data_IF_325761906704
#
_entry.id   IF_325761906704
#
_cell.length_a   1.000
_cell.length_b   1.000
_cell.length_c   1.000
_cell.angle_alpha   90.00
_cell.angle_beta   90.00
_cell.angle_gamma   90.00
#
_symmetry.space_group_name_H-M   'P 1'
#
loop_
_entity.id
_entity.type
_entity.pdbx_description
1 polymer ?
#
# COMPACT_ATOMS: atom_id res chain seq x y z
N UNK A 1 26.98 11.57 -4.10
CA UNK A 1 26.37 11.64 -2.59
C UNK A 1 25.45 13.14 -2.59
N UNK A 2 23.95 12.90 -1.84
CA UNK A 2 23.53 13.69 -1.60
C UNK A 2 23.61 14.56 -0.41
N UNK A 3 22.59 15.76 0.08
CA UNK A 3 22.63 16.34 1.12
C UNK A 3 21.76 16.71 1.95
N UNK A 4 21.27 16.98 2.72
CA UNK A 4 20.07 17.50 3.26
C UNK A 4 19.43 18.99 2.41
N UNK A 5 20.05 19.03 1.68
CA UNK A 5 19.39 20.53 0.40
C UNK A 5 18.84 19.88 -0.32
N UNK A 6 18.98 18.40 -0.80
CA UNK A 6 18.18 17.82 -1.65
C UNK A 6 17.01 16.94 -1.56
N UNK A 7 16.59 17.11 -0.31
CA UNK A 7 15.50 16.25 0.19
C UNK A 7 14.35 17.02 -0.46
N UNK A 8 13.43 16.23 -0.79
CA UNK A 8 12.33 16.35 -1.21
C UNK A 8 11.04 15.34 -1.69
N UNK A 9 9.55 15.35 -1.25
CA UNK A 9 8.87 14.34 -1.13
C UNK A 9 8.91 13.41 -2.26
N UNK A 10 8.85 11.87 -2.02
CA UNK A 10 9.42 11.38 -2.70
C UNK A 10 10.10 10.24 -2.99
N UNK A 11 12.12 11.47 -2.48
CA UNK A 11 13.19 10.71 -2.43
C UNK A 11 13.29 9.69 -1.28
N UNK A 12 13.87 8.61 -2.32
CA UNK A 12 14.10 7.49 -1.32
C UNK A 12 15.82 7.15 -0.73
N UNK A 13 15.77 7.33 0.47
CA UNK A 13 16.73 7.24 0.99
C UNK A 13 17.36 6.37 1.89
N UNK A 14 18.24 5.44 1.88
CA UNK A 14 18.78 4.18 3.07
C UNK A 14 19.41 4.70 4.62
N UNK A 15 18.49 4.08 5.08
CA UNK A 15 18.77 4.40 6.89
C UNK A 15 18.07 3.85 7.63
N UNK A 16 18.76 3.26 8.92
CA UNK A 16 19.18 2.55 9.72
C UNK A 16 19.17 1.15 9.31
N UNK A 17 19.82 0.89 8.13
CA UNK A 17 19.35 -0.78 7.21
C UNK A 17 18.30 -0.91 6.59
N UNK A 18 17.51 0.13 6.37
CA UNK A 18 16.25 0.26 5.89
C UNK A 18 15.75 1.32 4.74
N UNK A 19 15.40 1.05 3.94
CA UNK A 19 15.01 1.81 2.68
C UNK A 19 13.66 2.60 2.61
N UNK A 20 13.65 3.80 3.32
CA UNK A 20 12.56 4.82 3.36
C UNK A 20 11.88 5.77 2.57
N UNK A 21 10.87 5.84 2.00
CA UNK A 21 10.41 7.22 1.21
C UNK A 21 10.10 8.06 2.19
N UNK A 22 10.80 9.69 1.43
CA UNK A 22 10.28 10.60 2.50
C UNK A 22 9.01 11.14 2.02
N UNK A 23 8.24 11.14 2.91
CA UNK A 23 6.63 11.74 2.88
C UNK A 23 6.20 12.96 3.04
N UNK A 24 7.01 13.51 4.20
CA UNK A 24 7.01 15.08 4.67
C UNK A 24 8.62 15.33 4.55
N UNK A 25 8.55 16.78 4.47
CA UNK A 25 10.20 17.45 5.12
C UNK A 25 9.16 18.90 5.64
N UNK A 26 10.34 19.55 6.20
CA UNK A 26 10.22 20.97 6.98
C UNK A 26 11.75 21.61 6.78
N UNK A 27 12.19 22.61 6.03
CA UNK A 27 13.57 23.09 6.36
C UNK A 27 13.31 24.43 7.58
N UNK A 28 14.07 23.89 9.09
CA UNK A 28 13.81 24.82 9.67
C UNK A 28 14.95 25.31 10.28
N UNK A 29 15.18 26.56 9.70
CA UNK A 29 15.77 28.11 10.14
C UNK A 29 15.79 28.64 11.42
N UNK A 30 16.06 28.01 12.91
CA UNK A 30 15.65 28.83 14.05
C UNK A 30 16.65 29.86 13.85
N UNK A 31 15.84 31.05 14.52
CA UNK A 31 16.76 32.50 14.68
C UNK A 31 17.99 32.11 15.51
N UNK A 32 17.89 31.25 16.75
CA UNK A 32 19.26 30.88 17.08
C UNK A 32 19.10 30.02 16.99
N UNK A 33 20.57 29.08 16.59
CA UNK A 33 21.26 27.81 16.55
C UNK A 33 21.23 27.36 15.33
N UNK A 34 21.57 25.73 14.95
CA UNK A 34 22.25 25.28 13.32
C UNK A 34 20.52 25.18 13.00
N UNK A 35 20.76 25.54 11.56
CA UNK A 35 19.15 24.97 10.76
C UNK A 35 19.49 23.33 10.43
N UNK A 36 18.47 22.59 10.52
CA UNK A 36 17.72 21.34 10.62
C UNK A 36 16.64 21.10 9.64
N UNK A 37 16.88 19.85 9.20
CA UNK A 37 15.24 19.49 8.60
C UNK A 37 14.50 18.25 9.15
N UNK A 38 13.32 18.28 9.33
CA UNK A 38 12.35 17.68 10.07
C UNK A 38 11.76 16.81 8.84
N UNK A 39 11.92 15.29 8.94
CA UNK A 39 11.73 14.38 7.91
C UNK A 39 10.71 13.37 8.65
N UNK A 40 8.97 12.84 7.97
CA UNK A 40 8.28 12.15 8.41
C UNK A 40 8.83 11.10 6.75
N UNK A 41 9.64 9.88 7.41
CA UNK A 41 9.97 8.69 6.26
C UNK A 41 9.35 7.32 6.61
N UNK A 42 8.55 7.29 5.66
CA UNK A 42 8.06 5.86 5.22
C UNK A 42 8.62 4.47 5.13
N UNK A 43 8.72 3.43 5.85
CA UNK A 43 9.60 2.10 5.28
C UNK A 43 8.83 1.52 4.20
N UNK A 44 9.64 1.26 3.03
CA UNK A 44 9.27 0.72 1.87
C UNK A 44 9.26 -1.19 2.18
N UNK A 45 10.05 -1.59 2.96
CA UNK A 45 9.93 -2.58 3.38
C UNK A 45 9.00 -3.26 4.28
N UNK A 46 8.29 -2.01 5.30
CA UNK A 46 7.50 -2.86 6.03
C UNK A 46 6.41 -1.69 6.30
N UNK A 47 6.48 -0.39 5.83
CA UNK A 47 5.31 0.37 5.39
C UNK A 47 5.28 1.07 7.03
N UNK A 48 6.06 0.87 8.07
CA UNK A 48 6.15 1.47 9.47
C UNK A 48 6.70 3.18 9.11
N UNK A 49 5.46 4.14 9.57
CA UNK A 49 6.26 5.80 9.66
C UNK A 49 6.85 6.04 10.77
N UNK A 50 8.32 7.32 10.72
CA UNK A 50 8.77 7.19 11.34
C UNK A 50 9.30 8.72 11.53
N UNK A 51 9.16 9.56 12.71
CA UNK A 51 10.00 11.08 12.96
C UNK A 51 11.35 10.96 12.70
N UNK A 52 12.29 11.62 11.99
CA UNK A 52 13.36 12.10 12.26
C UNK A 52 13.77 13.71 11.56
N UNK A 53 14.99 13.86 12.51
CA UNK A 53 15.56 15.56 12.10
C UNK A 53 17.16 15.27 11.78
N UNK A 54 17.16 15.76 10.77
CA UNK A 54 18.59 16.03 9.89
C UNK A 54 19.14 17.10 10.19
N UNK A 55 20.34 17.72 10.88
CA UNK A 55 21.33 18.54 10.76
C UNK A 55 21.04 18.46 9.20
N UNK A 56 21.43 20.45 9.04
CA UNK A 56 21.68 20.80 7.50
C UNK A 56 23.08 20.50 6.90
N UNK A 57 23.16 20.23 5.70
CA UNK A 57 24.13 19.35 5.38
C UNK A 57 24.55 18.14 5.57
N UNK A 58 23.63 17.61 6.26
CA UNK A 58 23.93 15.93 6.59
C UNK A 58 23.79 15.57 5.42
N UNK A 59 24.78 14.43 5.06
CA UNK A 59 25.14 13.42 3.83
C UNK A 59 23.60 12.15 3.74
N UNK A 60 23.15 12.02 3.00
CA UNK A 60 22.29 11.48 2.80
C UNK A 60 22.54 10.51 1.73
N UNK A 61 22.09 9.22 2.08
CA UNK A 61 22.39 7.94 0.36
C UNK A 61 21.00 7.86 0.07
N UNK A 62 20.72 8.16 -0.86
CA UNK A 62 19.66 8.37 -1.96
C UNK A 62 19.93 6.80 -2.30
N UNK A 63 18.52 6.10 -2.43
CA UNK A 63 18.20 4.98 -3.76
C UNK A 63 17.39 5.64 -4.27
N UNK A 64 17.88 4.82 -5.99
CA UNK A 64 16.39 5.06 -7.29
C UNK A 64 16.02 3.89 -6.81
N UNK A 65 15.23 4.47 -6.75
CA UNK A 65 13.89 3.68 -6.89
C UNK A 65 12.79 3.75 -8.15
N UNK A 66 12.78 2.22 -9.02
CA UNK A 66 12.11 2.26 -10.27
C UNK A 66 10.60 1.56 -9.46
N UNK A 67 9.32 2.10 -10.23
CA UNK A 67 8.27 1.41 -10.47
C UNK A 67 7.80 1.20 -11.60
N UNK A 68 7.75 -0.59 -11.38
CA UNK A 68 7.17 -0.78 -12.77
C UNK A 68 5.65 -1.75 -12.35
N UNK A 69 4.75 -1.84 -13.34
CA UNK A 69 3.90 -2.51 -13.33
C UNK A 69 3.77 -3.22 -14.09
N UNK A 70 3.22 -4.77 -12.48
CA UNK A 70 2.82 -5.97 -12.82
C UNK A 70 1.31 -6.28 -12.42
N UNK A 71 1.32 -7.66 -13.48
CA UNK A 71 -0.35 -8.40 -13.38
C UNK A 71 0.05 -9.29 -11.81
N UNK A 72 -0.87 -9.01 -11.24
CA UNK A 72 -0.94 -10.09 -9.90
C UNK A 72 -1.98 -11.72 -10.82
N UNK A 73 -1.01 -12.66 -10.58
CA UNK A 73 -1.40 -14.20 -11.14
C UNK A 73 -2.06 -14.77 -9.80
N UNK A 74 -1.71 -15.73 -9.21
CA UNK A 74 -2.34 -16.37 -8.32
C UNK A 74 -1.24 -16.28 -6.80
N UNK A 75 -2.04 -16.77 -5.79
CA UNK A 75 -1.12 -16.92 -4.57
C UNK A 75 -1.08 -18.69 -4.40
N UNK A 76 0.30 -18.76 -3.89
CA UNK A 76 0.38 -19.78 -3.21
C UNK A 76 0.71 -20.15 -2.00
N UNK A 77 0.32 -20.02 -0.78
CA UNK A 77 0.33 -20.44 0.16
C UNK A 77 0.22 -18.58 1.11
N UNK A 78 1.79 -18.31 1.42
CA UNK A 78 2.37 -16.93 1.43
C UNK A 78 3.20 -16.17 0.44
N UNK A 79 3.24 -17.24 -0.77
CA UNK A 79 4.24 -16.47 -1.38
C UNK A 79 2.78 -16.37 -2.89
N UNK A 80 3.16 -14.80 -3.20
CA UNK A 80 2.17 -14.19 -4.59
C UNK A 80 3.14 -14.09 -5.79
N UNK A 81 2.31 -14.67 -6.95
CA UNK A 81 2.91 -14.51 -8.27
C UNK A 81 2.66 -13.26 -8.98
N UNK A 82 3.90 -12.72 -9.71
CA UNK A 82 3.48 -11.40 -10.11
C UNK A 82 4.15 -11.35 -11.81
N UNK A 83 3.29 -11.11 -12.75
CA UNK A 83 4.55 -11.17 -14.07
C UNK A 83 4.12 -9.60 -14.38
N UNK A 84 5.71 -9.41 -14.73
CA UNK A 84 5.60 -7.74 -15.40
C UNK A 84 4.84 -7.52 -16.81
N UNK A 85 4.53 -6.39 -17.04
CA UNK A 85 3.32 -6.28 -18.09
C UNK A 85 3.78 -6.25 -19.71
N UNK A 86 5.35 -6.10 -19.06
CA UNK A 86 6.05 -5.59 -20.64
C UNK A 86 7.06 -6.56 -20.61
N UNK A 87 8.09 -6.70 -19.62
CA UNK A 87 9.20 -7.85 -20.16
C UNK A 87 8.20 -9.30 -19.97
N UNK A 88 7.14 -9.56 -19.45
CA UNK A 88 7.16 -10.76 -19.35
C UNK A 88 7.54 -12.14 -18.33
N UNK A 89 8.77 -11.12 -17.68
CA UNK A 89 8.95 -12.17 -16.56
C UNK A 89 8.15 -11.58 -15.10
N UNK A 90 8.26 -13.60 -14.80
CA UNK A 90 7.59 -13.52 -13.48
C UNK A 90 8.40 -13.63 -12.11
N UNK A 91 7.83 -13.04 -10.96
CA UNK A 91 8.50 -13.03 -9.85
C UNK A 91 7.44 -13.32 -8.61
N UNK A 92 8.36 -13.83 -7.74
CA UNK A 92 7.44 -14.48 -6.37
C UNK A 92 7.64 -13.63 -5.65
N UNK A 93 6.76 -12.75 -4.60
CA UNK A 93 6.79 -11.96 -3.30
C UNK A 93 6.38 -12.49 -2.36
N UNK A 94 6.55 -12.20 -0.95
CA UNK A 94 6.54 -12.74 -0.14
C UNK A 94 5.21 -11.57 0.94
N UNK A 95 4.02 -12.25 1.13
CA UNK A 95 3.09 -11.43 1.65
C UNK A 95 3.05 -10.32 2.58
N UNK A 96 4.31 -10.77 3.34
CA UNK A 96 4.22 -9.40 4.35
C UNK A 96 4.93 -8.09 3.48
N UNK A 97 5.10 -8.47 1.88
CA UNK A 97 5.43 -6.58 1.11
C UNK A 97 4.02 -6.38 0.55
N UNK A 98 2.99 -6.60 0.94
CA UNK A 98 1.91 -6.03 0.21
C UNK A 98 0.93 -5.43 1.51
N UNK A 99 0.38 -4.56 1.49
CA UNK A 99 -0.42 -3.30 2.21
C UNK A 99 -1.66 -4.25 2.52
N UNK A 100 -2.49 -5.02 1.28
CA UNK A 100 -3.37 -5.63 1.36
C UNK A 100 -3.80 -6.89 0.54
N UNK A 101 -2.95 -7.71 1.36
CA UNK A 101 -3.42 -9.39 0.25
C UNK A 101 -4.41 -9.78 0.15
N UNK A 102 -5.30 -9.68 1.17
CA UNK A 102 -6.64 -10.51 0.79
C UNK A 102 -7.38 -9.84 -0.08
N UNK A 103 -7.01 -8.55 -0.11
CA UNK A 103 -8.02 -8.07 -1.02
C UNK A 103 -7.56 -8.13 -2.69
N UNK A 104 -6.05 -8.37 -3.05
CA UNK A 104 -5.86 -8.58 -4.17
C UNK A 104 -6.12 -9.43 -4.95
N UNK A 105 -7.16 -9.23 -5.84
CA UNK A 105 -7.82 -10.63 -7.17
C UNK A 105 -6.45 -10.92 -8.69
N UNK A 106 -7.00 -12.12 -8.78
CA UNK A 106 -5.94 -12.15 -9.95
C UNK A 106 -6.36 -11.53 -11.26
N UNK A 107 -5.28 -11.43 -12.17
CA UNK A 107 -5.55 -10.34 -13.52
C UNK A 107 -5.17 -8.98 -13.05
N UNK A 108 -5.27 -8.34 -11.68
CA UNK A 108 -5.08 -7.05 -11.26
C UNK A 108 -3.65 -6.85 -11.89
N UNK A 109 -3.79 -5.62 -11.87
CA UNK A 109 -2.31 -4.90 -11.85
C UNK A 109 -1.81 -4.13 -11.15
N UNK A 110 -0.98 -4.24 -10.31
CA UNK A 110 -0.31 -3.29 -9.03
C UNK A 110 1.10 -2.88 -9.59
N UNK A 111 1.64 -1.82 -9.18
CA UNK A 111 2.78 -1.27 -9.51
C UNK A 111 3.81 -1.87 -8.09
N UNK A 112 4.77 -2.35 -8.27
CA UNK A 112 5.99 -2.81 -8.10
C UNK A 112 7.17 -1.36 -7.96
N UNK A 113 7.43 -1.27 -6.47
CA UNK A 113 8.65 -0.58 -6.51
C UNK A 113 10.35 -1.42 -6.23
N UNK A 114 10.90 -1.07 -6.78
CA UNK A 114 12.56 -2.29 -7.17
C UNK A 114 13.39 -1.42 -7.14
N UNK A 115 14.29 -1.10 -6.25
CA UNK A 115 15.86 -0.96 -6.24
C UNK A 115 16.70 -1.17 -7.60
N UNK A 116 16.71 0.20 -7.98
CA UNK A 116 17.20 0.11 -9.40
C UNK A 116 18.84 -0.91 -9.44
N UNK A 117 19.45 -0.61 -8.33
CA UNK A 117 21.01 -1.15 -8.51
C UNK A 117 20.80 -2.81 -7.68
N UNK A 118 19.81 -3.27 -7.20
CA UNK A 118 20.05 -4.43 -6.83
C UNK A 118 18.58 -5.61 -7.41
N UNK A 119 17.86 -4.63 -8.32
CA UNK A 119 16.98 -5.46 -8.61
C UNK A 119 15.66 -5.85 -7.85
N UNK A 120 15.95 -5.40 -6.69
CA UNK A 120 15.17 -6.23 -5.26
C UNK A 120 14.03 -5.19 -5.32
N UNK A 121 12.53 -6.42 -5.08
CA UNK A 121 10.94 -5.64 -4.99
C UNK A 121 11.46 -4.85 -3.48
N UNK A 122 10.64 -3.69 -3.21
CA UNK A 122 10.76 -3.14 -2.05
C UNK A 122 9.04 -2.98 -1.37
N UNK A 123 8.35 -2.77 -2.50
CA UNK A 123 6.60 -2.96 -2.10
C UNK A 123 5.78 -3.24 -2.72
N UNK A 124 4.72 -3.90 -2.81
CA UNK A 124 3.85 -3.35 -3.88
C UNK A 124 2.33 -2.83 -3.36
N UNK A 125 2.42 -1.81 -4.39
CA UNK A 125 1.63 -0.36 -4.28
C UNK A 125 -0.01 -0.77 -5.27
N UNK A 126 -0.92 -1.36 -4.04
CA UNK A 126 -2.20 -2.00 -4.66
C UNK A 126 -2.68 -0.36 -5.27
N UNK A 127 -3.86 -0.61 -5.96
CA UNK A 127 -5.05 0.56 -6.60
C UNK A 127 -5.90 1.27 -5.08
N UNK A 128 -6.27 2.62 -4.73
CA UNK A 128 -6.36 3.01 -3.85
C UNK A 128 -8.09 2.47 -3.37
N UNK A 129 -8.47 1.44 -4.79
CA UNK A 129 -9.92 0.75 -4.44
C UNK A 129 -9.78 -0.19 -5.00
N UNK A 130 -10.78 -1.45 -4.83
CA UNK A 130 -10.90 -2.61 -5.59
C UNK A 130 -12.18 -2.83 -5.62
N UNK A 131 -12.72 -3.56 -6.76
CA UNK A 131 -14.07 -4.16 -6.83
C UNK A 131 -14.07 -5.54 -6.63
N UNK A 132 -14.82 -5.95 -5.87
CA UNK A 132 -14.76 -7.41 -5.61
C UNK A 132 -16.40 -7.57 -5.51
N UNK A 133 -16.82 -8.84 -5.95
CA UNK A 133 -18.06 -9.84 -5.60
C UNK A 133 -17.75 -10.43 -4.44
N UNK A 134 -19.40 -10.08 -3.83
CA UNK A 134 -19.81 -10.93 -2.69
C UNK A 134 -20.19 -11.90 -3.01
N UNK A 135 -19.70 -13.47 -1.88
CA UNK A 135 -19.69 -14.39 -2.81
C UNK A 135 -20.62 -14.72 -1.19
N UNK A 136 -20.68 -14.39 -0.32
CA UNK A 136 -21.30 -15.07 0.70
C UNK A 136 -21.71 -13.77 2.00
N UNK A 137 -22.89 -13.99 2.56
CA UNK A 137 -23.10 -13.15 3.69
C UNK A 137 -25.22 -13.08 4.26
N UNK A 138 -25.00 -13.00 5.37
CA UNK A 138 -25.73 -13.64 6.23
C UNK A 138 -27.17 -12.54 5.61
N UNK A 139 -28.95 -13.50 5.72
CA UNK A 139 -29.77 -11.95 5.56
C UNK A 139 -29.42 -11.09 6.13
N UNK A 140 -29.72 -9.91 5.84
CA UNK A 140 -29.79 -8.58 6.63
C UNK A 140 -30.99 -8.61 7.39
N UNK A 141 -30.93 -9.15 8.79
CA UNK A 141 -31.92 -9.20 10.19
C UNK A 141 -32.91 -8.12 10.11
N UNK A 142 -34.01 -7.88 9.53
CA UNK A 142 -35.13 -6.67 9.65
C UNK A 142 -34.97 -6.72 11.25
N UNK A 143 -35.58 -5.59 12.09
CA UNK A 143 -34.89 -5.60 13.41
C UNK A 143 -34.13 -4.82 14.11
N UNK A 144 -32.99 -4.66 13.22
CA UNK A 144 -31.94 -3.44 14.22
C UNK A 144 -31.75 -2.43 13.62
N UNK A 145 -33.30 -1.21 14.73
CA UNK A 145 -32.83 0.38 13.92
C UNK A 145 -31.36 0.80 14.09
N UNK A 146 -30.47 0.25 14.79
CA UNK A 146 -29.01 1.12 14.55
C UNK A 146 -29.07 1.72 13.34
N UNK A 147 -28.61 2.87 13.59
CA UNK A 147 -28.19 3.43 11.83
C UNK A 147 -26.92 3.28 11.98
N UNK A 148 -26.60 2.91 10.37
CA UNK A 148 -25.77 2.57 10.20
C UNK A 148 -25.13 1.14 11.31
N UNK A 149 -26.31 -0.18 11.22
CA UNK A 149 -25.80 -1.31 11.26
C UNK A 149 -24.99 -2.29 9.83
N UNK A 150 -24.00 -2.96 10.42
CA UNK A 150 -23.14 -3.28 9.13
C UNK A 150 -23.35 -5.58 9.64
N UNK A 151 -23.51 -6.16 8.51
CA UNK A 151 -22.94 -7.18 8.87
C UNK A 151 -21.48 -7.99 8.26
N UNK A 152 -21.04 -9.06 8.30
CA UNK A 152 -20.11 -9.47 7.89
C UNK A 152 -20.68 -10.01 6.05
N UNK A 153 -19.51 -10.21 5.36
CA UNK A 153 -19.54 -10.79 3.83
C UNK A 153 -18.51 -10.63 3.21
N UNK A 154 -18.50 -12.14 2.71
CA UNK A 154 -17.17 -12.63 2.33
C UNK A 154 -17.22 -12.65 0.29
N UNK A 155 -16.37 -11.66 0.17
CA UNK A 155 -15.84 -11.40 -1.00
C UNK A 155 -15.27 -12.56 -1.65
N UNK A 156 -15.12 -12.31 -3.37
CA UNK A 156 -14.27 -13.79 -4.29
C UNK A 156 -12.88 -14.02 -3.94
N UNK A 157 -12.31 -13.42 -3.21
CA UNK A 157 -10.63 -13.32 -2.60
C UNK A 157 -10.83 -14.50 -1.26
N UNK A 158 -12.35 -13.95 -1.12
CA UNK A 158 -11.97 -15.34 0.81
C UNK A 158 -12.10 -13.83 1.81
N UNK A 159 -12.02 -12.90 1.41
CA UNK A 159 -11.68 -11.79 2.31
C UNK A 159 -13.21 -11.48 3.13
N UNK A 160 -12.81 -11.04 4.39
CA UNK A 160 -14.08 -10.76 5.29
C UNK A 160 -14.37 -9.29 5.42
N UNK A 161 -15.68 -8.84 4.73
CA UNK A 161 -15.71 -7.31 5.34
C UNK A 161 -16.67 -7.19 5.37
N UNK A 162 -16.92 -5.65 6.27
CA UNK A 162 -18.10 -5.61 7.11
C UNK A 162 -19.16 -4.82 6.31
N UNK A 163 -20.02 -4.82 5.68
CA UNK A 163 -21.31 -4.34 4.73
C UNK A 163 -22.25 -4.15 5.18
N UNK A 164 -22.97 -2.64 4.81
CA UNK A 164 -24.60 -2.23 4.96
C UNK A 164 -25.56 -3.75 4.82
N UNK A 165 -26.27 -3.53 5.94
CA UNK A 165 -27.47 -4.73 5.77
C UNK A 165 -28.33 -4.82 4.53
N UNK A 166 -28.36 -3.68 3.55
CA UNK A 166 -28.65 -4.20 2.20
C UNK A 166 -28.12 -4.82 1.08
N UNK A 167 -26.82 -5.40 1.50
CA UNK A 167 -25.75 -5.90 0.65
C UNK A 167 -26.10 -7.51 0.82
N UNK A 168 -26.11 -8.02 -0.69
CA UNK A 168 -26.36 -9.43 -0.82
C UNK A 168 -25.56 -10.08 -1.60
N UNK A 169 -25.56 -11.64 -2.04
CA UNK A 169 -24.74 -12.24 -2.43
C UNK A 169 -24.94 -12.06 -4.05
N UNK A 170 -23.40 -12.12 -4.68
CA UNK A 170 -23.79 -11.85 -5.92
C UNK A 170 -23.51 -10.14 -6.81
N UNK A 171 -23.86 -9.03 -5.05
CA UNK A 171 -23.11 -7.54 -5.33
C UNK A 171 -22.00 -7.21 -5.92
N UNK A 172 -21.41 -6.45 -6.45
CA UNK A 172 -19.78 -5.79 -6.17
C UNK A 172 -19.81 -4.55 -6.03
N UNK A 173 -19.23 -4.53 -4.54
CA UNK A 173 -18.72 -3.89 -3.71
C UNK A 173 -17.45 -3.15 -3.97
N UNK A 174 -17.00 -1.96 -4.00
CA UNK A 174 -15.74 -1.39 -3.79
C UNK A 174 -15.21 -1.27 -2.60
N UNK A 175 -13.81 -1.77 -2.18
CA UNK A 175 -13.80 -1.69 -0.87
C UNK A 175 -11.92 -0.40 -0.86
N UNK A 176 -12.39 -0.23 -0.20
CA UNK A 176 -10.91 0.75 0.15
C UNK A 176 -9.56 0.22 1.11
N UNK A 177 -8.67 -0.09 -0.36
CA UNK A 177 -7.68 -1.12 0.13
C UNK A 177 -6.64 -0.85 1.29
N UNK A 178 -6.51 0.47 1.97
CA UNK A 178 -5.78 0.78 2.90
C UNK A 178 -6.68 0.81 4.40
N UNK A 179 -7.66 0.20 4.43
CA UNK A 179 -8.94 0.48 5.48
C UNK A 179 -8.94 -0.70 5.19
N UNK A 180 -9.44 -1.61 4.07
CA UNK A 180 -10.38 -2.79 4.17
C UNK A 180 -12.26 -2.56 4.19
N UNK A 181 -12.54 -1.17 4.02
CA UNK A 181 -13.99 -1.10 4.54
C UNK A 181 -14.59 -1.16 3.26
N UNK A 182 -15.64 -1.61 3.55
CA UNK A 182 -16.74 -0.67 2.61
C UNK A 182 -17.04 0.50 1.86
N UNK A 183 -17.07 0.99 0.72
CA UNK A 183 -16.73 2.15 -0.07
C UNK A 183 -18.44 2.29 -0.43
N UNK A 184 -18.23 1.26 -1.46
CA UNK A 184 -19.82 1.64 -1.84
C UNK A 184 -19.98 0.13 -2.71
N UNK A 185 -21.85 -0.44 -3.56
CA UNK A 185 -21.68 -1.12 -4.04
C UNK A 185 -21.89 -0.47 -5.68
N UNK A 186 -21.37 -0.77 -6.56
CA UNK A 186 -21.32 -1.35 -7.76
C UNK A 186 -22.73 -1.14 -8.52
N UNK A 187 -23.07 -0.83 -9.24
CA UNK A 187 -24.04 -1.10 -10.28
C UNK A 187 -23.79 -1.07 -11.15
N UNK A 188 -24.45 -2.68 -12.07
CA UNK A 188 -23.77 -2.81 -13.63
C UNK A 188 -24.66 -1.75 -14.15
#
# INVERSE_FOLDING_TARGET
MASTSDIRNGLCIKFNHDIYKIIEFLHVKPGKGPAFVRTKLKSLTNGKVLDNTFSAGHKIDVVRVETQTYQFLYPEGDDFHFMNIESFEQITLNRNILDAPDLLKEGENVMIQINAETDLPLSVDMTASVILEVTYTEPGLKGNTATNATKPATVETGASINVPLFINEGDKIKIDTASGSYMERVKE
#
